data_IF_764934203634
#
_entry.id   IF_764934203634
#
_cell.length_a   1.000
_cell.length_b   1.000
_cell.length_c   1.000
_cell.angle_alpha   90.00
_cell.angle_beta   90.00
_cell.angle_gamma   90.00
#
_symmetry.space_group_name_H-M   'P 1'
#
loop_
_entity.id
_entity.type
_entity.pdbx_description
1 polymer ?
#
# COMPACT_ATOMS: atom_id res chain seq x y z
N UNK A 1 -6.99 22.33 -13.51
CA UNK A 1 -7.07 21.68 -12.11
C UNK A 1 -7.55 20.50 -12.49
N UNK A 2 -7.07 19.64 -11.74
CA UNK A 2 -7.29 18.05 -12.06
C UNK A 2 -8.53 17.60 -11.59
N UNK A 3 -9.64 17.45 -11.90
CA UNK A 3 -11.06 16.94 -11.06
C UNK A 3 -11.20 15.98 -10.50
N UNK A 4 -12.02 15.68 -10.04
CA UNK A 4 -12.51 14.08 -9.24
C UNK A 4 -12.35 12.88 -10.31
N UNK A 5 -13.18 13.59 -11.30
CA UNK A 5 -13.28 12.47 -12.27
C UNK A 5 -12.06 12.16 -12.94
N UNK A 6 -10.60 12.98 -13.03
CA UNK A 6 -9.81 12.68 -13.54
C UNK A 6 -8.53 11.70 -12.99
N UNK A 7 -8.57 11.93 -11.45
CA UNK A 7 -8.02 11.27 -10.17
C UNK A 7 -8.70 9.56 -10.45
N UNK A 8 -10.43 9.94 -10.49
CA UNK A 8 -11.07 8.29 -10.75
C UNK A 8 -10.82 7.54 -12.16
N UNK A 9 -10.68 8.30 -12.54
CA UNK A 9 -10.40 7.32 -14.09
C UNK A 9 -8.97 7.13 -14.45
N UNK A 10 -7.88 7.76 -13.34
CA UNK A 10 -6.39 7.52 -13.21
C UNK A 10 -6.25 6.60 -12.47
N UNK A 11 -6.92 6.77 -10.98
CA UNK A 11 -7.02 5.11 -10.05
C UNK A 11 -7.60 3.85 -10.52
N UNK A 12 -8.72 4.24 -11.26
CA UNK A 12 -9.22 3.30 -11.79
C UNK A 12 -8.19 2.30 -12.79
N UNK A 13 -7.79 3.16 -13.55
CA UNK A 13 -6.66 2.14 -14.56
C UNK A 13 -5.36 1.98 -13.96
N UNK A 14 -4.36 2.54 -12.87
CA UNK A 14 -3.39 1.82 -11.92
C UNK A 14 -3.89 0.97 -11.10
N UNK A 15 -5.15 0.84 -10.73
CA UNK A 15 -5.85 -0.28 -10.06
C UNK A 15 -6.49 -1.71 -10.89
N UNK A 16 -6.79 -1.32 -12.15
CA UNK A 16 -6.94 -2.10 -12.75
C UNK A 16 -5.29 -2.55 -13.58
N UNK A 17 -4.45 -2.53 -13.97
CA UNK A 17 -3.71 -2.40 -14.76
C UNK A 17 -2.41 -3.47 -12.86
N UNK A 18 -2.51 -2.83 -11.77
CA UNK A 18 -1.63 -3.55 -10.93
C UNK A 18 -2.61 -5.07 -10.82
N UNK A 19 -3.92 -4.87 -10.45
CA UNK A 19 -4.76 -6.40 -10.63
C UNK A 19 -4.64 -7.17 -11.64
N UNK A 20 -4.26 -7.07 -12.86
CA UNK A 20 -3.82 -7.57 -14.23
C UNK A 20 -3.03 -8.30 -13.60
N UNK A 21 -1.32 -7.40 -13.47
CA UNK A 21 -0.69 -7.56 -13.09
C UNK A 21 -0.02 -8.70 -11.90
N UNK A 22 -1.17 -8.73 -11.12
CA UNK A 22 -0.76 -9.75 -9.36
C UNK A 22 -1.64 -11.20 -9.92
N UNK A 23 -2.77 -10.95 -10.79
CA UNK A 23 -2.90 -12.17 -11.58
C UNK A 23 -2.51 -12.90 -12.37
N UNK A 24 -1.93 -11.99 -13.15
CA UNK A 24 -0.23 -12.72 -13.87
C UNK A 24 0.74 -13.14 -13.70
N UNK A 25 1.28 -12.35 -12.18
CA UNK A 25 2.00 -13.10 -11.64
C UNK A 25 1.40 -14.47 -10.62
N UNK A 26 -0.06 -14.87 -10.52
CA UNK A 26 -0.28 -15.69 -9.52
C UNK A 26 -0.34 -16.78 -10.86
N UNK A 27 -0.53 -16.61 -12.04
CA UNK A 27 -0.57 -17.39 -13.30
C UNK A 27 0.95 -18.19 -13.47
N UNK A 28 1.99 -16.88 -13.42
CA UNK A 28 3.31 -17.46 -14.02
C UNK A 28 4.30 -18.05 -12.72
N UNK A 29 3.76 -17.81 -11.77
CA UNK A 29 4.32 -18.64 -10.25
C UNK A 29 3.93 -19.76 -10.28
N UNK A 30 2.50 -20.30 -10.21
CA UNK A 30 2.00 -21.36 -10.23
C UNK A 30 2.42 -22.46 -11.47
N UNK A 31 2.80 -21.99 -12.80
CA UNK A 31 3.31 -23.00 -13.79
C UNK A 31 4.59 -23.58 -13.18
N UNK A 32 5.04 -25.03 -13.51
CA UNK A 32 6.32 -25.56 -13.25
C UNK A 32 7.25 -25.70 -13.78
N UNK A 33 7.16 -24.97 -15.05
CA UNK A 33 8.18 -24.39 -15.82
C UNK A 33 8.58 -23.23 -15.76
N UNK A 34 8.19 -22.58 -14.75
CA UNK A 34 8.58 -20.74 -14.40
C UNK A 34 9.06 -21.29 -12.47
N UNK A 35 8.69 -21.63 -12.03
CA UNK A 35 9.20 -22.31 -10.39
C UNK A 35 10.53 -21.98 -10.13
N UNK A 36 11.55 -22.27 -11.20
CA UNK A 36 13.21 -22.35 -11.20
C UNK A 36 13.80 -20.43 -11.04
N UNK A 37 12.66 -19.23 -11.58
CA UNK A 37 12.55 -17.64 -11.70
C UNK A 37 12.40 -17.98 -10.19
N UNK A 38 11.05 -18.27 -9.93
CA UNK A 38 10.47 -17.47 -8.66
C UNK A 38 10.90 -17.97 -7.37
N UNK A 39 11.66 -19.50 -7.18
CA UNK A 39 12.05 -19.97 -5.91
C UNK A 39 13.71 -20.36 -6.02
N UNK A 40 14.44 -19.55 -6.98
CA UNK A 40 15.96 -19.88 -6.68
C UNK A 40 16.80 -20.22 -5.81
N UNK A 41 16.21 -19.82 -4.90
CA UNK A 41 16.90 -20.02 -3.65
C UNK A 41 16.59 -20.98 -3.04
N UNK A 42 15.64 -21.81 -3.42
CA UNK A 42 15.64 -23.14 -2.94
C UNK A 42 16.55 -24.18 -3.36
N UNK A 43 15.98 -24.22 -4.57
CA UNK A 43 17.56 -24.88 -5.37
C UNK A 43 18.95 -25.03 -5.05
N UNK A 44 19.48 -23.59 -4.71
CA UNK A 44 20.70 -23.33 -4.29
C UNK A 44 21.09 -23.77 -2.84
N UNK A 45 19.89 -23.73 -1.95
CA UNK A 45 19.91 -24.59 -0.83
C UNK A 45 19.75 -25.92 -1.05
N UNK A 46 19.93 -26.59 -2.23
CA UNK A 46 18.95 -28.12 -2.09
C UNK A 46 17.63 -28.37 -0.96
N UNK A 47 16.99 -27.93 -0.93
CA UNK A 47 15.94 -27.82 -0.15
C UNK A 47 14.81 -28.16 -1.35
N UNK A 48 15.46 -28.29 -2.94
CA UNK A 48 14.52 -28.64 -4.07
C UNK A 48 15.40 -29.23 -4.86
N UNK A 49 14.92 -30.80 -4.94
CA UNK A 49 15.67 -32.04 -6.05
C UNK A 49 14.87 -31.52 -7.49
N UNK A 50 14.89 -30.87 -8.41
CA UNK A 50 14.46 -30.46 -9.76
C UNK A 50 13.58 -32.29 -9.92
N UNK A 51 12.13 -31.81 -10.20
CA UNK A 51 11.25 -33.42 -10.58
C UNK A 51 11.67 -33.61 -11.64
N UNK A 52 12.45 -34.00 -12.41
CA UNK A 52 13.04 -34.97 -13.43
C UNK A 52 12.67 -35.76 -13.58
N UNK A 53 12.37 -36.40 -12.37
CA UNK A 53 12.33 -38.35 -12.58
C UNK A 53 10.76 -38.59 -12.11
N UNK A 54 9.75 -37.99 -11.48
CA UNK A 54 8.47 -38.68 -10.77
C UNK A 54 7.22 -37.84 -11.17
N UNK A 55 6.57 -37.72 -12.84
CA UNK A 55 5.39 -37.39 -13.02
C UNK A 55 5.28 -37.22 -14.89
N UNK A 56 3.34 -37.48 -14.72
CA UNK A 56 3.06 -37.78 -15.89
C UNK A 56 3.44 -36.38 -16.76
N UNK A 57 3.43 -36.58 -18.12
CA UNK A 57 3.92 -35.47 -19.07
C UNK A 57 3.19 -34.48 -19.07
N UNK A 58 1.28 -34.60 -18.73
CA UNK A 58 0.56 -33.50 -18.87
C UNK A 58 0.72 -32.12 -17.62
N UNK A 59 0.41 -33.08 -16.10
CA UNK A 59 0.53 -31.86 -15.75
C UNK A 59 2.03 -31.56 -15.07
N UNK A 60 3.19 -31.89 -16.14
CA UNK A 60 4.43 -31.18 -15.99
C UNK A 60 4.87 -30.14 -16.42
N UNK A 61 3.67 -29.46 -17.28
CA UNK A 61 4.18 -27.91 -17.89
C UNK A 61 3.18 -27.24 -17.74
N UNK A 62 1.90 -27.62 -17.61
CA UNK A 62 0.49 -26.39 -17.07
C UNK A 62 0.17 -27.05 -15.77
N UNK A 63 -0.06 -26.18 -14.92
CA UNK A 63 -0.88 -26.60 -13.66
C UNK A 63 -2.60 -25.49 -14.22
N UNK A 64 -3.24 -26.90 -13.87
CA UNK A 64 -4.60 -26.35 -13.99
C UNK A 64 -5.86 -26.42 -12.85
N UNK A 65 -5.04 -26.26 -11.58
CA UNK A 65 -5.80 -26.42 -10.68
C UNK A 65 -6.53 -25.17 -10.15
N UNK A 66 -7.85 -25.11 -10.33
CA UNK A 66 -8.52 -23.33 -10.44
C UNK A 66 -8.65 -23.13 -9.04
N UNK A 67 -8.60 -24.47 -7.49
CA UNK A 67 -8.43 -24.17 -6.22
C UNK A 67 -7.12 -23.24 -5.95
N UNK A 68 -5.55 -23.86 -6.69
CA UNK A 68 -4.09 -23.60 -6.76
C UNK A 68 -4.77 -21.94 -6.78
N UNK A 69 -5.34 -21.42 -8.22
CA UNK A 69 -5.96 -19.98 -8.43
C UNK A 69 -6.76 -18.93 -7.83
N UNK A 70 -7.38 -19.77 -6.60
CA UNK A 70 -8.70 -18.57 -5.80
C UNK A 70 -7.73 -18.34 -4.91
N UNK A 71 -6.97 -19.87 -4.21
CA UNK A 71 -5.78 -19.47 -2.69
C UNK A 71 -4.36 -18.56 -2.95
N UNK A 72 -4.40 -17.96 -4.30
CA UNK A 72 -3.31 -17.62 -4.53
C UNK A 72 -3.00 -16.09 -3.54
N UNK A 73 -3.96 -15.58 -2.99
CA UNK A 73 -3.76 -14.18 -2.44
C UNK A 73 -3.13 -15.20 -0.87
N UNK A 74 -3.03 -16.27 -0.85
CA UNK A 74 -2.66 -16.95 0.58
C UNK A 74 -0.98 -16.44 0.91
N UNK A 75 -0.01 -16.21 -0.32
CA UNK A 75 1.49 -15.51 0.29
C UNK A 75 1.22 -14.84 1.04
N UNK A 76 0.03 -13.27 0.47
CA UNK A 76 -0.04 -12.52 1.42
C UNK A 76 0.10 -12.43 3.40
N UNK A 77 -0.90 -12.85 3.65
CA UNK A 77 -0.85 -13.56 4.70
C UNK A 77 0.22 -14.27 5.39
N UNK A 78 1.12 -14.74 4.63
CA UNK A 78 1.76 -15.45 4.67
C UNK A 78 3.59 -15.27 4.73
N UNK A 79 3.33 -14.01 4.13
CA UNK A 79 4.82 -13.08 4.15
C UNK A 79 4.71 -11.92 5.05
N UNK A 80 3.47 -11.55 5.81
CA UNK A 80 3.00 -10.94 7.41
C UNK A 80 3.79 -11.69 8.24
N UNK A 81 2.93 -12.69 8.21
CA UNK A 81 3.34 -13.64 9.72
C UNK A 81 5.05 -13.41 10.37
N UNK A 82 5.76 -13.84 9.15
CA UNK A 82 7.33 -13.65 9.69
C UNK A 82 7.76 -12.86 10.71
N UNK A 83 8.27 -13.51 11.50
CA UNK A 83 8.66 -12.46 12.86
C UNK A 83 10.20 -11.69 12.45
N UNK A 84 10.56 -11.11 12.48
CA UNK A 84 12.01 -9.80 12.30
C UNK A 84 13.07 -10.48 13.02
N UNK A 85 13.10 -11.36 13.85
CA UNK A 85 14.96 -11.92 14.35
C UNK A 85 14.62 -13.49 12.99
N UNK A 86 13.37 -13.79 12.41
CA UNK A 86 13.55 -15.17 11.17
C UNK A 86 14.16 -14.05 10.28
N UNK A 87 13.70 -12.85 10.03
CA UNK A 87 13.84 -12.31 8.39
C UNK A 87 15.40 -11.69 8.70
N UNK A 88 16.01 -11.48 9.58
CA UNK A 88 16.75 -10.80 9.50
C UNK A 88 18.43 -12.38 9.51
N UNK A 89 17.84 -13.24 9.97
CA UNK A 89 18.34 -14.56 9.88
C UNK A 89 18.48 -15.45 8.28
N UNK A 90 17.72 -14.94 7.08
CA UNK A 90 16.90 -15.26 6.29
C UNK A 90 17.37 -14.21 4.96
N UNK A 91 17.06 -12.99 5.07
CA UNK A 91 17.27 -11.96 4.12
C UNK A 91 18.37 -11.35 4.81
N UNK A 92 18.71 -11.43 5.68
CA UNK A 92 20.13 -9.92 5.92
C UNK A 92 19.54 -8.91 7.01
N UNK A 93 20.00 -8.38 7.67
CA UNK A 93 19.73 -7.28 8.02
C UNK A 93 19.27 -5.91 7.39
N UNK A 94 20.10 -5.51 6.46
CA UNK A 94 19.50 -4.24 5.37
C UNK A 94 18.21 -4.51 4.88
N UNK A 95 17.82 -6.12 4.53
CA UNK A 95 16.55 -5.89 4.14
C UNK A 95 15.60 -5.86 5.05
N UNK A 96 15.63 -6.20 6.42
CA UNK A 96 14.96 -5.92 8.00
C UNK A 96 14.64 -4.23 8.03
N UNK A 97 15.56 -3.60 7.87
CA UNK A 97 15.96 -2.01 8.02
C UNK A 97 14.79 -1.50 6.91
N UNK A 98 15.23 -1.85 5.94
CA UNK A 98 14.45 -1.00 4.60
C UNK A 98 12.83 -1.64 4.96
N UNK A 99 12.26 -2.95 5.55
CA UNK A 99 11.08 -3.55 6.01
C UNK A 99 10.48 -2.39 6.87
N UNK A 100 11.21 -2.23 8.04
CA UNK A 100 11.51 -1.23 8.90
C UNK A 100 10.89 0.08 8.83
N UNK A 101 11.18 0.98 8.13
CA UNK A 101 10.90 2.12 7.01
C UNK A 101 9.79 1.77 6.89
N UNK A 102 9.23 1.19 6.15
CA UNK A 102 7.68 1.30 5.59
C UNK A 102 6.67 0.80 6.44
N UNK A 103 6.47 0.07 7.82
CA UNK A 103 6.31 -0.22 8.97
C UNK A 103 6.34 0.93 9.72
N UNK A 104 7.27 1.79 10.02
CA UNK A 104 7.58 2.69 10.46
C UNK A 104 6.46 3.85 9.64
N UNK A 105 6.26 3.87 8.44
CA UNK A 105 5.33 4.72 7.66
C UNK A 105 4.47 4.62 7.83
N UNK A 106 3.57 3.46 8.11
CA UNK A 106 2.58 2.92 8.01
C UNK A 106 2.12 3.31 9.23
N UNK A 107 2.77 2.95 10.56
CA UNK A 107 2.68 3.46 11.86
C UNK A 107 2.34 5.32 11.92
N UNK A 108 3.10 6.44 11.40
CA UNK A 108 3.30 6.83 11.20
C UNK A 108 1.91 7.83 10.47
N UNK A 109 1.48 7.16 9.38
CA UNK A 109 0.56 7.63 7.91
C UNK A 109 -0.73 7.24 8.88
N UNK A 110 -1.14 6.36 9.22
CA UNK A 110 -2.45 5.64 9.70
C UNK A 110 -3.46 6.71 10.64
N UNK A 111 -2.84 6.72 11.58
CA UNK A 111 -3.26 7.91 13.01
C UNK A 111 -3.74 9.61 12.26
N UNK A 112 -2.76 9.70 11.64
CA UNK A 112 -2.46 10.99 10.99
C UNK A 112 -3.35 11.11 9.36
N UNK A 113 -3.91 10.01 8.97
CA UNK A 113 -4.69 10.11 8.06
C UNK A 113 -6.22 10.28 8.92
N UNK A 114 -6.73 9.18 9.74
CA UNK A 114 -8.07 9.54 10.71
C UNK A 114 -8.15 10.67 11.30
N UNK A 115 -7.11 11.09 11.87
CA UNK A 115 -7.20 12.60 12.55
C UNK A 115 -7.29 13.35 11.37
N UNK A 116 -6.58 13.51 10.47
CA UNK A 116 -6.77 14.68 9.32
C UNK A 116 -8.57 14.34 8.78
N UNK A 117 -8.98 12.43 8.38
CA UNK A 117 -10.14 12.72 7.94
C UNK A 117 -11.36 13.27 8.52
N UNK A 118 -10.63 12.49 10.09
CA UNK A 118 -12.36 13.25 10.71
C UNK A 118 -12.60 14.19 11.01
N UNK A 119 -11.13 15.44 11.04
CA UNK A 119 -11.34 16.95 11.44
C UNK A 119 -11.31 17.48 9.90
N UNK A 120 -10.46 17.32 9.17
CA UNK A 120 -10.25 18.52 8.10
C UNK A 120 -11.30 18.62 6.96
N UNK A 121 -11.44 16.92 7.27
CA UNK A 121 -12.58 16.97 6.21
C UNK A 121 -14.26 17.30 6.41
N UNK A 122 -14.83 17.63 7.40
CA UNK A 122 -16.13 18.58 7.78
C UNK A 122 -15.50 19.69 8.15
N UNK A 123 -14.64 20.13 8.50
CA UNK A 123 -14.51 21.33 8.73
C UNK A 123 -13.97 22.62 7.66
N UNK A 124 -13.60 21.82 6.54
CA UNK A 124 -13.67 22.28 5.40
C UNK A 124 -14.53 22.24 4.58
N UNK A 125 -15.09 21.05 4.12
CA UNK A 125 -16.65 21.20 3.65
C UNK A 125 -17.85 22.01 3.88
N UNK A 126 -17.94 22.29 5.31
CA UNK A 126 -18.71 23.43 5.56
C UNK A 126 -18.58 24.77 5.47
N UNK A 127 -18.10 25.19 4.39
CA UNK A 127 -16.83 26.45 4.02
C UNK A 127 -17.67 26.70 2.54
N UNK A 128 -18.54 28.47 2.05
CA UNK A 128 -18.41 28.41 1.08
C UNK A 128 -18.06 29.47 0.24
N UNK A 129 -16.66 29.73 0.76
CA UNK A 129 -15.79 30.96 0.82
C UNK A 129 -14.85 30.68 -0.80
N UNK A 130 -14.83 29.77 -1.30
CA UNK A 130 -14.56 29.36 -2.71
C UNK A 130 -15.67 29.18 -3.57
N UNK A 131 -16.62 28.73 -3.50
CA UNK A 131 -18.50 29.45 -4.00
C UNK A 131 -18.60 30.61 -4.05
N UNK A 132 -18.06 31.51 -3.27
CA UNK A 132 -17.97 32.93 -2.53
C UNK A 132 -17.06 34.01 -3.46
N UNK A 133 -15.99 33.32 -4.40
CA UNK A 133 -15.18 33.57 -4.90
C UNK A 133 -14.67 33.54 -6.39
N UNK A 134 -14.79 34.66 -7.25
CA UNK A 134 -14.60 34.51 -8.98
C UNK A 134 -13.55 33.61 -9.41
N UNK A 135 -12.85 32.69 -8.66
CA UNK A 135 -12.13 31.49 -8.61
C UNK A 135 -12.48 30.56 -9.21
N UNK A 136 -11.44 29.91 -10.40
CA UNK A 136 -12.01 28.52 -11.07
C UNK A 136 -11.42 27.41 -9.87
N UNK A 137 -12.33 26.82 -9.25
CA UNK A 137 -11.56 25.91 -8.37
C UNK A 137 -12.38 24.43 -9.03
N UNK A 138 -12.19 23.36 -8.56
CA UNK A 138 -12.60 21.80 -7.90
C UNK A 138 -12.90 21.51 -6.82
N UNK A 139 -13.48 20.45 -7.31
CA UNK A 139 -14.39 19.97 -5.94
C UNK A 139 -13.07 19.24 -4.68
N UNK A 140 -12.03 19.41 -4.77
CA UNK A 140 -10.64 18.59 -4.36
C UNK A 140 -10.47 19.91 -3.64
N UNK A 141 -10.23 21.28 -4.04
CA UNK A 141 -10.07 22.53 -3.72
C UNK A 141 -10.99 22.88 -2.44
N UNK A 142 -12.12 22.41 -2.22
CA UNK A 142 -12.88 22.69 -1.29
C UNK A 142 -12.57 22.00 -0.10
N UNK A 143 -11.55 20.97 -0.18
CA UNK A 143 -11.08 20.35 1.06
C UNK A 143 -9.83 20.76 1.72
N UNK A 144 -9.13 21.44 0.81
CA UNK A 144 -8.10 22.84 0.90
C UNK A 144 -8.17 23.78 1.85
N UNK A 145 -7.05 24.58 2.35
CA UNK A 145 -6.98 25.27 3.18
C UNK A 145 -7.49 27.12 2.18
N UNK A 146 -7.18 26.65 0.74
CA UNK A 146 -7.92 27.52 0.08
C UNK A 146 -9.69 28.03 0.22
N UNK A 147 -10.04 27.13 0.96
CA UNK A 147 -11.80 27.23 1.47
C UNK A 147 -11.95 27.88 2.63
N UNK A 148 -10.61 28.21 2.87
CA UNK A 148 -10.81 29.19 4.68
C UNK A 148 -10.54 30.55 4.24
N UNK A 149 -11.37 31.50 5.02
CA UNK A 149 -11.61 32.61 4.81
C UNK A 149 -10.44 33.57 6.01
N UNK A 150 -9.69 33.98 5.31
CA UNK A 150 -8.79 35.37 6.37
C UNK A 150 -9.08 35.56 7.72
N UNK A 151 -8.58 35.35 9.01
CA UNK A 151 -8.78 35.31 10.26
C UNK A 151 -9.63 34.75 10.69
N UNK A 152 -10.12 33.20 10.49
CA UNK A 152 -10.84 32.61 10.86
C UNK A 152 -10.69 31.63 12.12
N UNK A 153 -11.15 31.31 12.89
CA UNK A 153 -11.16 30.53 13.80
C UNK A 153 -11.03 28.92 13.33
N UNK A 154 -10.59 28.47 12.16
CA UNK A 154 -10.81 27.15 11.62
C UNK A 154 -9.69 27.27 11.07
N UNK A 155 -8.72 28.03 11.10
CA UNK A 155 -7.24 28.41 11.04
C UNK A 155 -6.54 27.94 11.74
N UNK A 156 -7.41 28.02 13.32
CA UNK A 156 -6.45 27.64 14.74
C UNK A 156 -7.09 25.75 14.60
N UNK A 157 -8.04 25.79 14.56
CA UNK A 157 -8.53 24.10 14.27
C UNK A 157 -7.47 23.59 13.14
N UNK A 158 -7.09 23.81 12.17
CA UNK A 158 -6.21 23.33 11.33
C UNK A 158 -4.03 23.26 11.67
N UNK A 159 -4.42 24.48 12.23
CA UNK A 159 -2.48 24.79 12.90
C UNK A 159 -2.52 23.80 14.39
N UNK A 160 -3.82 23.48 14.97
CA UNK A 160 -4.26 22.49 15.91
C UNK A 160 -3.87 21.27 15.36
N UNK A 161 -4.20 20.66 14.45
CA UNK A 161 -4.18 19.18 14.02
C UNK A 161 -3.25 19.15 13.76
N UNK A 162 -2.44 20.55 12.79
CA UNK A 162 -0.59 20.49 12.12
C UNK A 162 0.24 19.77 13.57
N UNK A 163 -0.28 20.24 14.53
CA UNK A 163 0.43 20.20 15.97
C UNK A 163 0.80 19.12 16.29
N UNK A 164 -0.77 18.19 16.89
CA UNK A 164 -0.73 17.41 16.81
C UNK A 164 0.15 16.38 16.00
N UNK A 165 -0.53 15.90 15.11
CA UNK A 165 0.05 15.40 13.62
C UNK A 165 1.89 15.77 14.31
N UNK A 166 2.47 16.51 14.45
CA UNK A 166 4.04 16.88 14.61
C UNK A 166 4.11 16.25 16.00
N UNK A 167 3.58 16.47 16.86
CA UNK A 167 4.01 16.08 18.46
C UNK A 167 3.91 14.46 18.44
N UNK A 168 3.08 13.96 17.24
CA UNK A 168 2.57 12.35 17.76
C UNK A 168 3.90 11.89 16.58
N UNK A 169 4.37 12.81 15.35
CA UNK A 169 5.78 11.86 14.88
C UNK A 169 7.21 12.17 16.13
N UNK A 170 7.24 13.23 16.79
CA UNK A 170 8.07 13.29 18.06
C UNK A 170 8.11 12.47 18.71
N UNK A 171 6.89 12.01 19.21
CA UNK A 171 6.84 10.87 20.70
C UNK A 171 7.22 9.58 19.69
N UNK A 172 6.84 9.61 18.47
CA UNK A 172 7.20 7.68 17.74
C UNK A 172 8.73 8.45 17.65
N UNK A 173 9.69 8.99 17.21
CA UNK A 173 10.81 9.13 17.53
C UNK A 173 11.53 8.86 18.69
N UNK A 174 10.76 9.04 19.86
CA UNK A 174 11.60 8.86 21.42
C UNK A 174 11.10 7.71 21.96
N UNK A 175 10.49 6.65 21.09
CA UNK A 175 10.20 5.26 21.38
C UNK A 175 10.93 4.27 20.52
N UNK A 176 11.70 4.66 20.00
CA UNK A 176 12.43 3.57 18.83
C UNK A 176 14.09 3.17 19.27
#
# INVERSE_FOLDING_TARGET
MASLGDIGVSAAINILTAFAFLVAFAILRLQPFNDRVYFPKWYIKGLRSSPMYSGAFGNKFVNLDYRSYISFLSWMPAALKMPEPELINHAGLDSAVYLRIYLIGLKLFVPITCLAFTILVPVNWTNDTLERSNVTFSDIDKLSISNIPTRSQRCVIITFVMYEALNYKYIMNTEG
#
